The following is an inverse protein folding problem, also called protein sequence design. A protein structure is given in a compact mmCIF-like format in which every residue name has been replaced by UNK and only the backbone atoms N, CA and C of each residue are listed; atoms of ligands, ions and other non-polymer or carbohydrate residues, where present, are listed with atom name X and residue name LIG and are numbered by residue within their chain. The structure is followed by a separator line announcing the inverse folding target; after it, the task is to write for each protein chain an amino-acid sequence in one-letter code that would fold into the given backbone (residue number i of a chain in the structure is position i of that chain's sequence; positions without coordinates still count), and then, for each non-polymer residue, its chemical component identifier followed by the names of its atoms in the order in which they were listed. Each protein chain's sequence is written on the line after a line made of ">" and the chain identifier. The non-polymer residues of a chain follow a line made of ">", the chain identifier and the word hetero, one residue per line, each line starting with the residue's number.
data_IF_259311411031
#
_entry.id   IF_259311411031
#
_cell.length_a   1.000
_cell.length_b   1.000
_cell.length_c   1.000
_cell.angle_alpha   90.00
_cell.angle_beta   90.00
_cell.angle_gamma   90.00
#
_symmetry.space_group_name_H-M   'P 1'
#
loop_
_entity.id
_entity.type
_entity.pdbx_description
1 polymer ?
#
# COMPACT_ATOMS: atom_id res chain seq x y z
N UNK A 1 -13.67 3.92 -11.81
CA UNK A 1 -12.57 4.72 -12.14
C UNK A 1 -11.35 4.74 -10.73
N UNK A 2 -10.35 3.93 -11.27
CA UNK A 2 -9.78 3.64 -9.88
C UNK A 2 -9.09 5.25 -10.31
N UNK A 3 -8.98 5.87 -9.34
CA UNK A 3 -7.79 6.78 -9.14
C UNK A 3 -6.19 6.36 -9.12
N UNK A 4 -5.55 6.17 -9.60
CA UNK A 4 -4.10 5.58 -9.39
C UNK A 4 -3.49 6.99 -9.50
N UNK A 5 -2.97 7.67 -8.19
CA UNK A 5 -2.58 9.19 -8.26
C UNK A 5 -1.60 9.56 -9.20
N UNK A 6 -2.26 10.36 -10.31
CA UNK A 6 -1.39 11.18 -11.05
C UNK A 6 -0.41 11.99 -10.29
N UNK A 7 0.91 11.57 -10.61
CA UNK A 7 2.06 12.27 -9.84
C UNK A 7 2.30 13.43 -10.89
N UNK A 8 1.72 14.62 -10.92
CA UNK A 8 2.16 15.41 -10.78
C UNK A 8 3.61 16.03 -10.49
N UNK A 9 4.52 16.92 -11.15
CA UNK A 9 6.22 16.91 -10.89
C UNK A 9 6.61 17.46 -9.79
N UNK A 10 5.68 17.41 -8.53
CA UNK A 10 6.21 18.13 -7.04
C UNK A 10 6.56 16.73 -6.13
N UNK A 11 7.35 17.09 -5.09
CA UNK A 11 7.24 16.15 -3.74
C UNK A 11 6.26 16.63 -2.31
N UNK A 12 4.98 16.66 -3.06
CA UNK A 12 4.16 16.27 -2.34
C UNK A 12 3.51 15.19 -1.57
N UNK A 13 3.84 15.36 -0.08
CA UNK A 13 3.15 14.09 0.59
C UNK A 13 1.83 13.70 -0.13
N UNK A 14 1.68 12.51 -0.61
CA UNK A 14 -0.09 12.33 -1.04
C UNK A 14 -0.42 11.74 0.24
N UNK A 15 0.01 11.25 1.20
CA UNK A 15 -0.51 10.35 2.39
C UNK A 15 -0.47 11.16 3.50
N UNK A 16 -0.83 11.55 4.68
CA UNK A 16 -1.11 12.17 6.11
C UNK A 16 -0.17 10.86 6.83
N UNK A 17 0.64 10.90 8.07
CA UNK A 17 1.19 10.22 9.00
C UNK A 17 0.23 9.42 9.37
N UNK A 18 -1.25 9.62 9.98
CA UNK A 18 -2.17 8.05 9.89
C UNK A 18 -2.37 7.70 8.86
N UNK A 19 -2.64 7.82 7.73
CA UNK A 19 -2.67 7.19 6.55
C UNK A 19 -1.27 5.88 6.28
N UNK A 20 -0.53 6.46 6.31
CA UNK A 20 1.20 5.55 6.38
C UNK A 20 1.06 4.74 7.25
N UNK A 21 0.65 5.01 8.60
CA UNK A 21 0.95 4.32 9.76
C UNK A 21 -0.50 3.38 9.51
N UNK A 22 -1.76 3.47 9.02
CA UNK A 22 -2.63 2.22 8.87
C UNK A 22 -2.55 1.85 7.61
N UNK A 23 -1.82 2.15 6.26
CA UNK A 23 -0.99 1.22 5.49
C UNK A 23 -0.28 0.24 5.83
N UNK A 24 1.00 0.62 6.22
CA UNK A 24 1.74 -0.20 6.99
C UNK A 24 1.60 -1.30 8.11
N UNK A 25 0.44 -1.31 9.03
CA UNK A 25 -0.06 -1.92 9.72
C UNK A 25 -1.02 -2.76 8.80
N UNK A 26 -1.38 -2.55 7.64
CA UNK A 26 -1.89 -3.23 6.95
C UNK A 26 -1.08 -4.92 6.02
N UNK A 27 -0.09 -3.87 5.55
CA UNK A 27 0.83 -4.36 4.93
C UNK A 27 1.78 -5.43 5.77
N UNK A 28 1.97 -5.27 6.66
CA UNK A 28 2.58 -5.98 8.26
C UNK A 28 1.79 -7.44 8.28
N UNK A 29 0.26 -6.57 8.72
CA UNK A 29 -0.79 -8.30 8.30
C UNK A 29 -0.58 -9.07 7.45
N UNK A 30 -0.62 -8.62 6.45
CA UNK A 30 -0.62 -9.93 4.90
C UNK A 30 1.01 -10.21 5.31
N UNK A 31 2.06 -9.76 5.53
CA UNK A 31 3.26 -10.38 5.54
C UNK A 31 3.33 -11.70 6.68
N UNK A 32 2.54 -10.81 7.56
CA UNK A 32 2.31 -11.92 9.27
C UNK A 32 1.44 -13.10 8.68
N UNK A 33 0.17 -12.82 8.05
CA UNK A 33 -0.29 -14.13 7.33
C UNK A 33 -0.08 -14.83 6.47
N UNK A 34 0.71 -14.29 5.43
CA UNK A 34 1.54 -15.41 4.37
C UNK A 34 2.69 -15.71 4.81
N UNK A 35 3.58 -15.57 6.21
CA UNK A 35 4.60 -15.91 6.78
C UNK A 35 5.87 -15.80 5.85
N UNK A 36 6.00 -14.67 4.90
CA UNK A 36 7.40 -14.81 3.94
C UNK A 36 7.00 -12.78 3.62
N UNK A 37 7.79 -12.32 3.73
CA UNK A 37 8.26 -10.96 2.80
C UNK A 37 7.33 -11.12 1.83
N UNK A 38 6.38 -9.97 1.25
CA UNK A 38 5.61 -9.59 0.31
C UNK A 38 5.32 -8.14 -0.48
N UNK A 39 5.27 -8.04 -1.64
CA UNK A 39 5.30 -7.13 -2.52
C UNK A 39 3.60 -6.80 -2.87
N UNK A 40 2.89 -5.75 -2.59
CA UNK A 40 1.74 -5.33 -2.05
C UNK A 40 1.26 -4.33 -2.83
N UNK A 41 0.52 -4.40 -4.10
CA UNK A 41 -0.41 -3.51 -4.46
C UNK A 41 -1.91 -3.28 -3.58
N UNK A 42 -1.90 -2.07 -3.68
CA UNK A 42 -3.14 -1.20 -2.85
C UNK A 42 -3.62 0.10 -3.72
N UNK A 43 -5.02 0.00 -3.51
CA UNK A 43 -5.71 1.28 -4.36
C UNK A 43 -6.09 1.97 -2.61
N UNK A 44 -6.42 3.50 -2.74
CA UNK A 44 -6.72 4.32 -1.51
C UNK A 44 -8.56 4.67 -2.50
N UNK A 45 -9.19 4.77 -2.35
CA UNK A 45 -11.02 5.24 -2.78
C UNK A 45 -11.81 5.73 -1.34
N UNK A 46 -12.23 7.01 -1.37
CA UNK A 46 -12.97 7.26 -0.33
C UNK A 46 -12.01 6.61 0.94
N UNK A 47 -10.80 7.07 1.28
CA UNK A 47 -9.84 7.04 2.69
C UNK A 47 -10.24 6.23 3.19
N UNK A 48 -10.63 4.73 2.43
CA UNK A 48 -10.30 3.15 2.90
C UNK A 48 -8.78 2.77 1.83
N UNK A 49 -8.04 2.07 2.32
CA UNK A 49 -7.23 1.25 1.75
C UNK A 49 -8.18 -0.11 1.35
N UNK A 50 -7.71 -1.01 -0.54
CA UNK A 50 -7.82 -2.05 -0.45
C UNK A 50 -6.63 -2.69 -1.13
N UNK A 51 -6.96 -4.11 -0.89
CA UNK A 51 -5.20 -4.43 -1.34
C UNK A 51 -5.87 -5.33 -2.80
N UNK A 52 -5.06 -4.68 -3.79
CA UNK A 52 -5.12 -5.35 -5.34
C UNK A 52 -4.39 -5.99 -5.81
N UNK A 53 -3.12 -6.74 -5.28
CA UNK A 53 -2.78 -7.52 -5.20
C UNK A 53 -1.54 -8.29 -4.35
N UNK A 54 -1.19 -9.29 -4.04
CA UNK A 54 0.16 -9.29 -3.01
C UNK A 54 0.63 -10.93 -3.68
N UNK A 55 2.06 -10.59 -3.37
CA UNK A 55 3.04 -11.77 -4.28
C UNK A 55 4.59 -11.71 -3.06
N UNK A 56 4.47 -12.84 -3.11
CA UNK A 56 6.14 -13.17 -2.33
C UNK A 56 7.06 -12.25 -3.34
N UNK A 57 7.97 -11.84 -2.20
CA UNK A 57 9.74 -11.52 -2.86
C UNK A 57 10.50 -12.57 -2.87
N UNK A 58 10.97 -12.75 -4.00
CA UNK A 58 12.06 -14.13 -4.35
C UNK A 58 13.07 -13.95 -4.58
N UNK A 59 13.56 -12.28 -4.83
CA UNK A 59 15.31 -12.56 -5.29
C UNK A 59 15.83 -11.37 -4.04
N UNK A 60 15.66 -12.02 -2.62
CA UNK A 60 16.30 -11.42 -1.54
C UNK A 60 17.73 -11.73 -1.46
#
# INVERSE_FOLDING_TARGET
>A
MVRICQAGVYPQQKFNDRQIVELAKLCAKIETHYKFPCDIEWALERGKFYIVQSRPITTL
#
